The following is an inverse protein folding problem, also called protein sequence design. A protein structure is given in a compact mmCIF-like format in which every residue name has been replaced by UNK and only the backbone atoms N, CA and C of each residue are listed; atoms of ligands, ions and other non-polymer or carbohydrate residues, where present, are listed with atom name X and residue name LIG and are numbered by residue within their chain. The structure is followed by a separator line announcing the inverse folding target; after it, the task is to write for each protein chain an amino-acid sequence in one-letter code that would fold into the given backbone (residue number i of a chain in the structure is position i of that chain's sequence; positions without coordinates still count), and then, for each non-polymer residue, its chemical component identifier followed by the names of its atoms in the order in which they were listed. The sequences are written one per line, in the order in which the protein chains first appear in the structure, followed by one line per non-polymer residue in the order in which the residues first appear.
data_IF_136188282227
#
_entry.id   IF_136188282227
#
_cell.length_a   1.000
_cell.length_b   1.000
_cell.length_c   1.000
_cell.angle_alpha   90.00
_cell.angle_beta   90.00
_cell.angle_gamma   90.00
#
_symmetry.space_group_name_H-M   'P 1'
#
loop_
_entity.id
_entity.type
_entity.pdbx_description
1 polymer ?
#
# COMPACT_ATOMS: atom_id res chain seq x y z
N UNK A 1 17.44 -5.76 18.27
CA UNK A 1 17.93 -5.77 16.80
C UNK A 1 17.29 -6.70 15.41
N UNK A 2 16.18 -6.05 14.91
CA UNK A 2 15.84 -6.84 13.46
C UNK A 2 14.10 -6.29 13.44
N UNK A 3 14.22 -4.78 13.21
CA UNK A 3 12.82 -4.48 12.20
C UNK A 3 12.62 -4.54 11.36
N UNK A 4 12.63 -6.06 10.88
CA UNK A 4 12.28 -6.04 9.05
C UNK A 4 10.90 -6.28 9.00
N UNK A 5 10.32 -5.15 9.17
CA UNK A 5 9.01 -5.10 8.52
C UNK A 5 8.73 -5.69 7.30
N UNK A 6 8.46 -7.20 7.01
CA UNK A 6 8.60 -7.77 5.33
C UNK A 6 7.06 -6.99 4.76
N UNK A 7 7.97 -5.86 4.07
CA UNK A 7 7.07 -5.31 2.73
C UNK A 7 6.87 -6.77 2.11
N UNK A 8 6.00 -6.83 1.73
CA UNK A 8 5.49 -8.06 0.25
C UNK A 8 6.03 -7.61 -0.74
N UNK A 9 6.33 -7.99 -1.63
CA UNK A 9 7.23 -7.90 -2.34
C UNK A 9 6.16 -6.64 -3.85
N UNK A 10 5.18 -7.25 -3.27
CA UNK A 10 3.61 -6.43 -4.59
C UNK A 10 2.96 -5.26 -4.08
N UNK A 11 3.58 -5.18 -2.88
CA UNK A 11 3.50 -3.61 -2.30
C UNK A 11 4.05 -2.34 -2.28
N UNK A 12 3.58 -1.23 -3.04
CA UNK A 12 4.22 -0.44 -3.15
C UNK A 12 4.60 1.01 -1.76
N UNK A 13 4.96 1.58 -1.21
CA UNK A 13 5.08 1.96 -0.17
C UNK A 13 4.84 3.36 -0.52
N UNK A 14 3.84 4.33 -0.49
CA UNK A 14 3.94 6.52 -1.11
C UNK A 14 4.04 6.90 0.01
N UNK A 15 4.73 7.87 0.19
CA UNK A 15 5.08 8.65 1.47
C UNK A 15 5.02 10.39 1.43
N UNK A 16 4.07 10.79 0.12
CA UNK A 16 4.07 12.09 -0.43
C UNK A 16 2.82 12.28 -1.01
N UNK A 17 2.30 13.40 -1.24
CA UNK A 17 1.38 13.78 -1.99
C UNK A 17 1.83 13.63 -3.29
N UNK A 18 2.85 14.12 -3.98
CA UNK A 18 3.38 13.89 -5.44
C UNK A 18 3.36 12.43 -5.66
N UNK A 19 3.80 11.71 -4.56
CA UNK A 19 3.83 10.02 -4.77
C UNK A 19 2.53 9.41 -5.27
N UNK A 20 1.34 10.23 -4.01
CA UNK A 20 -0.24 9.78 -4.75
C UNK A 20 -0.50 9.82 -5.86
N UNK A 21 -0.43 11.75 -6.32
CA UNK A 21 -0.49 11.98 -7.49
C UNK A 21 0.26 11.28 -8.56
N UNK A 22 1.05 10.71 -8.04
CA UNK A 22 1.53 9.72 -9.22
C UNK A 22 1.34 8.32 -9.62
N UNK A 23 1.39 8.04 -8.38
CA UNK A 23 0.01 6.59 -7.97
C UNK A 23 -1.49 6.31 -9.29
N UNK A 24 -1.68 7.53 -8.57
CA UNK A 24 -3.34 7.74 -8.81
C UNK A 24 -3.21 7.74 -10.41
N UNK A 25 -2.67 8.63 -11.09
CA UNK A 25 -2.30 9.21 -12.39
C UNK A 25 -1.79 7.73 -13.01
N UNK A 26 -1.17 6.85 -13.03
CA UNK A 26 -0.74 5.45 -13.15
C UNK A 26 -1.37 4.65 -13.37
N UNK A 27 -2.62 4.28 -11.90
CA UNK A 27 -3.66 3.47 -11.97
C UNK A 27 -5.17 4.04 -12.98
N UNK A 28 -5.10 4.88 -13.57
CA UNK A 28 -5.78 5.86 -14.37
C UNK A 28 -5.29 5.27 -15.52
N UNK A 29 -4.30 5.39 -16.14
CA UNK A 29 -3.88 5.38 -17.55
C UNK A 29 -2.97 4.39 -18.32
N UNK A 30 -2.92 3.31 -16.84
CA UNK A 30 -2.47 2.13 -17.26
C UNK A 30 -4.07 0.91 -17.14
N UNK A 31 -5.01 1.71 -16.94
CA UNK A 31 -6.20 1.08 -16.58
C UNK A 31 -6.11 -0.35 -15.87
N UNK A 32 -5.36 -0.18 -14.37
CA UNK A 32 -4.97 -1.53 -14.18
C UNK A 32 -6.07 -1.42 -13.02
N UNK A 33 -6.41 -2.58 -12.29
CA UNK A 33 -6.43 -3.22 -11.05
C UNK A 33 -5.62 -2.69 -10.19
N UNK A 34 -6.10 -1.50 -8.97
CA UNK A 34 -5.54 -1.08 -7.96
C UNK A 34 -6.05 -1.08 -6.70
N UNK A 35 -5.08 -1.18 -5.58
CA UNK A 35 -5.68 -1.21 -4.32
C UNK A 35 -5.33 0.11 -3.40
N UNK A 36 -5.86 1.03 -3.18
CA UNK A 36 -5.25 2.15 -2.49
C UNK A 36 -5.43 2.15 -0.62
N UNK A 37 -4.54 1.35 -0.14
CA UNK A 37 -4.47 1.27 1.30
C UNK A 37 -3.61 2.08 2.22
N UNK A 38 -4.75 3.16 2.62
CA UNK A 38 -4.70 4.32 3.80
C UNK A 38 -4.47 3.46 5.51
N UNK A 39 -3.57 3.76 5.92
CA UNK A 39 -3.32 3.65 6.92
C UNK A 39 -2.42 4.30 8.16
N UNK A 40 -2.26 3.90 9.33
CA UNK A 40 -1.71 5.41 10.05
C UNK A 40 -0.89 4.00 11.21
N UNK A 41 0.13 4.06 11.96
CA UNK A 41 0.58 3.48 13.01
C UNK A 41 0.24 3.35 14.90
N UNK A 42 -1.11 4.47 14.90
CA UNK A 42 -1.98 4.57 15.46
C UNK A 42 -3.01 3.87 15.22
N UNK A 43 -3.74 3.56 14.08
CA UNK A 43 -4.38 3.01 13.55
C UNK A 43 -4.80 1.31 14.24
N UNK A 44 -5.18 0.77 15.61
CA UNK A 44 -5.49 -0.34 15.64
C UNK A 44 -6.26 -1.16 14.94
N UNK A 45 -7.41 -1.11 14.56
CA UNK A 45 -7.74 -1.91 13.16
C UNK A 45 -6.93 -2.06 12.21
N UNK A 46 -6.28 -1.07 11.53
CA UNK A 46 -5.61 -1.01 10.44
C UNK A 46 -4.34 -2.36 10.61
N UNK A 47 -3.82 -2.26 11.37
CA UNK A 47 -2.80 -3.26 12.17
C UNK A 47 -3.31 -4.36 11.99
N UNK A 48 -4.23 -4.88 12.46
CA UNK A 48 -4.92 -6.20 11.83
C UNK A 48 -5.26 -6.69 9.97
N UNK A 49 -6.05 -5.48 9.54
CA UNK A 49 -5.99 -5.74 8.37
C UNK A 49 -4.62 -5.59 7.30
N UNK A 50 -3.65 -4.90 7.68
CA UNK A 50 -2.53 -5.38 7.30
C UNK A 50 -1.95 -6.18 6.87
N UNK A 51 -1.74 -7.46 7.36
CA UNK A 51 -1.28 -8.84 7.37
C UNK A 51 -2.54 -9.61 5.99
N UNK A 52 -3.65 -9.13 5.93
CA UNK A 52 -4.56 -9.51 5.27
C UNK A 52 -4.58 -8.81 3.89
N UNK A 53 -4.47 -7.77 3.62
CA UNK A 53 -3.88 -7.03 2.81
C UNK A 53 -2.51 -7.16 1.87
N UNK A 54 -1.50 -7.26 2.77
CA UNK A 54 -0.33 -7.96 2.18
C UNK A 54 -0.38 -9.66 2.03
N UNK A 55 -1.19 -10.29 2.54
CA UNK A 55 -1.70 -12.15 1.75
C UNK A 55 -2.25 -11.73 0.48
N UNK A 56 -3.21 -10.72 0.33
CA UNK A 56 -4.01 -10.04 -0.88
C UNK A 56 -3.02 -9.67 -2.02
N UNK A 57 -1.95 -9.42 -2.09
CA UNK A 57 -1.59 -8.76 -2.43
C UNK A 57 -0.46 -9.99 -3.18
N UNK A 58 -0.35 -10.79 -2.82
CA UNK A 58 0.49 -11.74 -2.89
C UNK A 58 -0.19 -12.64 -3.79
N UNK A 59 -1.42 -12.92 -3.76
CA UNK A 59 -2.38 -13.70 -4.30
C UNK A 59 -2.99 -13.02 -5.58
N UNK A 60 -2.91 -11.87 -5.36
CA UNK A 60 -3.61 -11.14 -6.66
C UNK A 60 -2.53 -10.47 -7.54
N UNK A 61 -1.16 -10.87 -8.09
CA UNK A 61 -0.04 -10.05 -8.64
C UNK A 61 -0.04 -9.10 -9.52
N UNK A 62 -1.21 -9.51 -10.39
CA UNK A 62 -1.71 -8.79 -11.12
C UNK A 62 -2.55 -7.02 -10.75
N UNK A 63 -2.68 -7.31 -9.57
CA UNK A 63 -3.40 -5.92 -8.62
C UNK A 63 -2.55 -5.39 -7.72
N UNK A 64 -2.56 -4.00 -8.55
CA UNK A 64 -1.08 -3.09 -7.65
C UNK A 64 -1.60 -2.30 -6.22
N UNK A 65 -0.84 -2.83 -5.42
CA UNK A 65 -1.30 -2.18 -3.68
C UNK A 65 -0.29 -1.25 -3.58
N UNK A 66 -1.28 -0.06 -3.47
CA UNK A 66 -0.37 1.12 -2.61
C UNK A 66 -0.01 1.53 -1.43
N UNK A 67 0.31 1.66 -0.33
CA UNK A 67 0.48 1.60 0.77
C UNK A 67 0.42 3.38 1.29
N UNK A 68 0.11 4.06 2.23
CA UNK A 68 0.11 5.14 2.44
C UNK A 68 -0.04 5.00 3.88
N UNK A 69 0.82 5.61 4.89
CA UNK A 69 0.25 6.25 5.72
C UNK A 69 0.12 7.66 6.06
N UNK A 70 -0.71 8.08 6.21
CA UNK A 70 -1.56 9.28 6.55
C UNK A 70 -0.82 10.44 7.44
N UNK A 71 0.27 9.63 8.07
CA UNK A 71 0.91 10.81 9.15
C UNK A 71 2.05 11.16 8.60
N UNK A 72 2.57 10.67 7.36
CA UNK A 72 3.48 10.20 6.45
C UNK A 72 3.48 11.19 5.19
N UNK A 73 2.57 10.85 4.99
CA UNK A 73 2.05 11.78 3.50
C UNK A 73 1.59 13.16 3.44
#
# INVERSE_FOLDING_TARGET
MNNLIAGSPNVVLVGSDDGFNAALKKATDDKSPSIFYFTAAWCGPCRMISPIIEEMSRKFPHVTTYKFDIDQV
#
